data_IF_639393391944
#
_entry.id   IF_639393391944
#
_cell.length_a   1.000
_cell.length_b   1.000
_cell.length_c   1.000
_cell.angle_alpha   90.00
_cell.angle_beta   90.00
_cell.angle_gamma   90.00
#
_symmetry.space_group_name_H-M   'P 1'
#
loop_
_entity.id
_entity.type
_entity.pdbx_description
1 polymer ?
#
# COMPACT_ATOMS: atom_id res chain seq x y z
N UNK A 1 -9.45 -0.29 -4.21
CA UNK A 1 -8.82 -1.88 -3.28
C UNK A 1 -7.52 -1.88 -3.80
N UNK A 2 -6.87 -1.74 -4.63
CA UNK A 2 -5.56 -2.05 -5.96
C UNK A 2 -4.63 -1.81 -4.77
N UNK A 3 -4.46 -0.27 -4.34
CA UNK A 3 -3.56 0.24 -3.07
C UNK A 3 -3.32 -0.93 -2.07
N UNK A 4 -4.20 -1.43 -1.10
CA UNK A 4 -3.61 -2.13 -0.25
C UNK A 4 -3.15 -3.73 -0.53
N UNK A 5 -3.91 -4.02 -2.04
CA UNK A 5 -2.97 -5.30 -2.77
C UNK A 5 -1.60 -5.15 -3.22
N UNK A 6 -1.08 -4.16 -3.97
CA UNK A 6 -0.26 -3.47 -4.24
C UNK A 6 0.84 -3.32 -2.90
N UNK A 7 0.39 -2.33 -1.58
CA UNK A 7 1.08 -3.04 -0.44
C UNK A 7 1.94 -3.87 -0.11
N UNK A 8 0.81 -5.20 -0.34
CA UNK A 8 1.52 -6.48 -0.01
C UNK A 8 2.13 -7.00 -1.25
N UNK A 9 2.11 -6.79 -2.27
CA UNK A 9 2.98 -7.25 -3.21
C UNK A 9 4.56 -6.96 -2.82
N UNK A 10 5.57 -7.92 -2.48
CA UNK A 10 6.66 -7.54 -1.91
C UNK A 10 7.51 -6.63 -2.79
N UNK A 11 7.78 -6.88 -4.40
CA UNK A 11 8.56 -6.52 -5.04
C UNK A 11 8.01 -4.85 -5.62
N UNK A 12 6.96 -4.40 -5.05
CA UNK A 12 6.59 -3.25 -5.49
C UNK A 12 7.23 -2.23 -4.56
N UNK A 13 7.77 -2.74 -3.70
CA UNK A 13 8.81 -1.92 -2.71
C UNK A 13 10.33 -1.83 -3.14
N UNK A 14 10.66 -2.34 -4.24
CA UNK A 14 11.97 -2.80 -4.92
C UNK A 14 11.76 -1.56 -6.05
N UNK A 15 11.34 -0.28 -6.34
CA UNK A 15 11.26 0.62 -7.29
C UNK A 15 13.10 0.98 -7.93
N UNK A 16 13.86 1.40 -7.14
CA UNK A 16 15.11 1.23 -7.27
C UNK A 16 15.88 0.50 -8.02
N UNK A 17 15.54 -1.05 -7.89
CA UNK A 17 15.41 -2.52 -8.54
C UNK A 17 14.89 -2.43 -9.78
N UNK A 18 13.97 -1.78 -10.46
CA UNK A 18 13.24 -2.09 -10.90
C UNK A 18 12.05 -3.26 -11.17
N UNK A 19 11.83 -3.01 -9.60
CA UNK A 19 10.94 -4.48 -8.87
C UNK A 19 10.84 -5.47 -9.49
N UNK A 20 12.77 -5.92 -9.75
CA UNK A 20 12.66 -7.31 -9.66
C UNK A 20 13.01 -7.61 -11.01
N UNK A 21 12.92 -6.65 -12.13
CA UNK A 21 12.47 -7.18 -13.38
C UNK A 21 13.79 -7.69 -13.96
N UNK A 22 15.28 -6.92 -13.81
CA UNK A 22 16.34 -7.40 -14.09
C UNK A 22 16.96 -8.50 -13.61
N UNK A 23 16.69 -9.11 -12.59
CA UNK A 23 17.11 -10.68 -11.95
C UNK A 23 16.31 -11.36 -13.01
N UNK A 24 17.17 -12.61 -13.56
CA UNK A 24 16.52 -13.71 -14.52
C UNK A 24 16.88 -14.63 -13.07
N UNK A 25 15.73 -15.63 -13.25
CA UNK A 25 15.43 -17.22 -12.24
C UNK A 25 15.33 -18.04 -13.23
N UNK A 26 15.72 -19.02 -12.80
CA UNK A 26 15.76 -20.39 -13.54
C UNK A 26 15.19 -21.54 -12.55
N UNK A 27 13.66 -22.00 -12.64
CA UNK A 27 13.20 -22.87 -12.21
C UNK A 27 12.61 -23.84 -13.48
N UNK A 28 12.79 -25.21 -12.84
CA UNK A 28 12.31 -26.54 -13.76
C UNK A 28 12.37 -26.75 -15.30
N UNK A 29 13.68 -25.92 -15.95
CA UNK A 29 14.41 -25.55 -16.96
C UNK A 29 13.37 -24.63 -17.99
N UNK A 30 12.61 -23.52 -16.94
CA UNK A 30 12.60 -22.51 -17.80
C UNK A 30 12.80 -20.87 -16.86
N UNK A 31 12.78 -19.67 -17.74
CA UNK A 31 13.39 -18.55 -17.23
C UNK A 31 12.24 -17.51 -16.89
N UNK A 32 12.14 -16.69 -15.80
CA UNK A 32 11.35 -15.75 -15.40
C UNK A 32 12.53 -14.82 -15.15
N UNK A 33 11.64 -13.25 -15.05
CA UNK A 33 12.28 -12.12 -14.47
C UNK A 33 11.82 -12.64 -12.96
N UNK A 34 12.32 -12.03 -12.13
CA UNK A 34 11.97 -12.39 -10.40
C UNK A 34 10.47 -11.57 -10.46
N UNK A 35 10.45 -10.26 -11.12
CA UNK A 35 9.10 -9.63 -10.89
C UNK A 35 7.82 -10.52 -11.93
N UNK A 36 8.16 -11.33 -12.65
CA UNK A 36 7.09 -12.22 -13.34
C UNK A 36 6.99 -13.34 -12.74
N UNK A 37 7.65 -13.77 -12.15
CA UNK A 37 7.88 -15.15 -11.23
C UNK A 37 6.77 -14.71 -10.00
N UNK A 38 7.02 -13.56 -9.32
CA UNK A 38 6.03 -13.24 -8.17
C UNK A 38 4.38 -12.93 -8.74
N UNK A 39 4.71 -11.88 -9.67
CA UNK A 39 3.09 -11.63 -10.25
C UNK A 39 2.40 -12.79 -11.05
N UNK A 40 3.05 -13.55 -11.78
CA UNK A 40 2.57 -14.64 -12.78
C UNK A 40 2.80 -15.80 -12.03
N UNK A 41 3.94 -16.30 -11.85
CA UNK A 41 3.98 -18.00 -11.45
C UNK A 41 3.29 -18.09 -10.03
N UNK A 42 3.86 -17.38 -9.16
CA UNK A 42 3.29 -17.62 -7.34
C UNK A 42 2.06 -17.77 -7.65
N UNK A 43 0.85 -16.44 -8.11
CA UNK A 43 -0.17 -16.44 -7.63
C UNK A 43 -0.92 -17.62 -8.41
N UNK A 44 -0.69 -17.94 -9.28
CA UNK A 44 -1.11 -19.50 -10.28
C UNK A 44 -0.73 -20.76 -9.30
N UNK A 45 -0.29 -21.03 -8.45
CA UNK A 45 0.54 -22.22 -7.60
C UNK A 45 -0.04 -22.34 -6.20
N UNK A 46 -0.62 -20.82 -5.60
CA UNK A 46 -1.37 -20.92 -4.55
C UNK A 46 -2.70 -21.41 -4.41
N UNK A 47 -2.73 -22.11 -3.03
CA UNK A 47 -4.40 -22.51 -2.81
C UNK A 47 -4.96 -22.07 -3.17
N UNK A 48 -6.59 -22.85 -4.00
CA UNK A 48 -7.36 -21.98 -4.39
C UNK A 48 -8.83 -21.44 -3.50
N UNK A 49 -8.57 -22.35 -2.33
CA UNK A 49 -9.73 -21.85 -0.97
C UNK A 49 -8.38 -22.08 0.38
N UNK A 50 -9.18 -20.90 1.06
CA UNK A 50 -8.64 -20.95 2.33
C UNK A 50 -9.60 -20.97 3.38
N UNK A 51 -8.53 -21.73 4.41
CA UNK A 51 -9.85 -22.02 5.37
C UNK A 51 -10.08 -20.78 6.16
N UNK A 52 -11.03 -20.57 6.18
CA UNK A 52 -12.18 -19.37 6.75
C UNK A 52 -11.99 -18.65 8.47
N UNK A 53 -12.19 -20.16 9.00
CA UNK A 53 -11.57 -20.30 10.72
C UNK A 53 -10.86 -19.42 10.65
N UNK A 54 -9.65 -20.05 9.91
CA UNK A 54 -8.01 -19.56 10.33
C UNK A 54 -7.79 -18.48 9.72
N UNK A 55 -8.23 -17.68 8.86
CA UNK A 55 -8.38 -15.94 8.68
C UNK A 55 -8.95 -15.78 9.06
N UNK A 56 -9.68 -16.01 9.85
CA UNK A 56 -10.98 -15.04 11.06
C UNK A 56 -10.13 -15.15 12.23
N UNK A 57 -9.54 -16.12 12.82
CA UNK A 57 -8.72 -16.25 14.12
C UNK A 57 -7.67 -15.37 13.73
N UNK A 58 -6.71 -15.18 13.35
CA UNK A 58 -5.51 -14.25 12.36
C UNK A 58 -6.41 -13.33 12.43
N UNK A 59 -7.38 -12.25 11.89
CA UNK A 59 -8.09 -11.37 12.03
C UNK A 59 -7.85 -10.55 13.40
N UNK A 60 -8.34 -11.62 14.03
CA UNK A 60 -8.74 -11.23 15.90
C UNK A 60 -7.77 -10.72 16.53
N UNK A 61 -6.55 -11.17 16.07
CA UNK A 61 -5.37 -11.52 17.14
C UNK A 61 -4.64 -10.12 16.86
N UNK A 62 -4.51 -9.50 15.31
CA UNK A 62 -4.40 -8.53 14.95
C UNK A 62 -4.93 -6.90 14.93
N UNK A 63 -6.24 -7.27 14.86
CA UNK A 63 -7.16 -5.66 14.64
C UNK A 63 -6.84 -5.23 16.10
N UNK A 64 -6.98 -5.76 17.46
CA UNK A 64 -6.39 -4.69 18.72
C UNK A 64 -4.52 -4.19 18.38
N UNK A 65 -3.87 -4.36 17.79
CA UNK A 65 -3.39 -3.23 17.62
C UNK A 65 -3.00 -2.43 16.72
N UNK A 66 -4.40 -2.56 15.18
CA UNK A 66 -4.36 -1.39 14.23
C UNK A 66 -5.25 -0.01 14.79
N UNK A 67 -6.53 -0.81 15.86
CA UNK A 67 -7.99 -0.27 15.77
C UNK A 67 -7.78 1.71 16.65
N UNK A 68 -6.46 1.72 17.28
CA UNK A 68 -5.96 2.61 18.24
C UNK A 68 -5.11 3.68 17.18
N UNK A 69 -4.96 3.24 15.80
CA UNK A 69 -3.69 4.02 14.77
C UNK A 69 -4.57 4.74 14.10
N UNK A 70 -4.32 5.86 13.14
CA UNK A 70 -5.15 6.65 11.89
C UNK A 70 -4.76 5.80 10.83
N UNK A 71 -5.36 5.79 9.79
CA UNK A 71 -5.09 5.27 8.59
C UNK A 71 -3.44 5.87 8.09
N UNK A 72 -3.22 6.70 8.13
CA UNK A 72 -1.64 6.81 7.38
C UNK A 72 -1.13 6.30 8.57
N UNK A 73 -0.80 6.16 9.74
CA UNK A 73 -0.09 5.46 10.50
C UNK A 73 0.16 4.05 10.05
N UNK A 74 -1.02 3.44 9.80
CA UNK A 74 -1.16 2.03 9.20
C UNK A 74 -0.53 2.22 8.36
N UNK A 75 -0.40 2.95 7.23
CA UNK A 75 0.11 2.82 6.05
C UNK A 75 1.48 2.69 6.07
N UNK A 76 2.38 3.48 6.93
CA UNK A 76 3.53 3.93 7.35
C UNK A 76 3.96 2.65 7.93
N UNK A 77 3.77 1.80 9.05
CA UNK A 77 3.93 0.57 9.95
C UNK A 77 3.94 -0.34 8.73
N UNK A 78 2.95 -0.54 7.96
CA UNK A 78 2.62 -1.71 6.82
C UNK A 78 3.95 -1.37 5.61
N UNK A 79 3.86 -0.50 5.33
CA UNK A 79 4.82 -0.12 3.98
C UNK A 79 6.50 -0.39 5.05
N UNK A 80 6.35 -0.43 6.06
CA UNK A 80 7.91 -0.71 6.64
C UNK A 80 8.54 -1.98 7.06
N UNK A 81 7.05 -2.83 7.12
CA UNK A 81 7.06 -4.17 7.39
C UNK A 81 7.46 -4.88 6.22
N UNK A 82 6.48 -4.32 4.75
CA UNK A 82 6.96 -5.09 3.63
C UNK A 82 8.24 -4.90 3.05
N UNK A 83 8.63 -3.34 3.11
CA UNK A 83 10.08 -3.11 2.91
C UNK A 83 10.88 -4.26 3.93
N UNK A 84 10.68 -4.61 4.99
CA UNK A 84 11.82 -5.55 5.80
C UNK A 84 11.57 -6.71 4.79
N UNK A 85 9.93 -7.09 4.67
CA UNK A 85 10.22 -8.90 4.27
C UNK A 85 10.95 -8.80 2.86
N UNK A 86 10.45 -8.27 1.87
CA UNK A 86 11.13 -8.11 0.88
C UNK A 86 12.92 -8.27 0.74
N UNK A 87 13.20 -7.48 2.12
CA UNK A 87 14.98 -7.46 1.70
C UNK A 87 15.22 -8.94 2.57
N UNK A 88 14.49 -9.05 3.44
CA UNK A 88 14.90 -10.40 4.12
C UNK A 88 14.91 -11.76 3.40
N UNK A 89 13.37 -11.57 3.10
CA UNK A 89 12.93 -13.14 2.32
C UNK A 89 12.72 -13.02 1.42
N UNK A 90 12.63 -12.07 0.44
CA UNK A 90 13.08 -12.06 -1.08
C UNK A 90 14.20 -11.74 -1.73
N UNK A 91 15.05 -10.65 -1.43
CA UNK A 91 15.93 -10.85 -2.01
C UNK A 91 17.42 -11.40 -1.30
N UNK A 92 17.08 -11.28 0.29
CA UNK A 92 18.05 -11.20 1.13
C UNK A 92 17.95 -13.21 0.67
N UNK A 93 17.35 -13.75 0.20
CA UNK A 93 17.62 -14.90 0.07
C UNK A 93 17.96 -15.39 -0.96
N UNK A 94 17.95 -14.48 -2.12
CA UNK A 94 18.63 -14.84 -3.47
C UNK A 94 20.29 -14.35 -3.51
N UNK A 95 20.91 -13.85 -2.19
CA UNK A 95 22.23 -13.34 -2.13
C UNK A 95 23.17 -14.68 -1.71
N UNK A 96 24.35 -14.78 -2.46
CA UNK A 96 24.99 -15.85 -1.75
C UNK A 96 26.18 -14.97 -1.27
N UNK A 97 27.11 -15.89 -0.65
CA UNK A 97 27.95 -15.59 0.29
C UNK A 97 29.06 -16.17 -0.09
N UNK A 98 29.73 -15.25 -1.08
CA UNK A 98 31.22 -15.48 -1.59
C UNK A 98 32.35 -16.03 -0.36
N UNK A 99 33.31 -16.78 -0.63
CA UNK A 99 34.10 -16.81 0.17
C UNK A 99 35.20 -15.40 0.45
N UNK A 100 35.03 -14.23 -0.13
CA UNK A 100 35.48 -13.10 0.04
C UNK A 100 34.94 -12.23 0.83
N UNK A 101 33.92 -13.25 1.54
CA UNK A 101 33.63 -12.32 2.55
C UNK A 101 32.24 -11.47 1.74
N UNK A 102 31.96 -11.16 0.52
CA UNK A 102 30.96 -10.60 -0.71
C UNK A 102 29.54 -10.86 -0.55
N UNK A 103 28.37 -10.62 -0.68
CA UNK A 103 26.73 -10.85 -1.33
C UNK A 103 27.01 -10.68 -2.59
N UNK A 104 27.01 -11.23 -3.57
CA UNK A 104 26.20 -11.09 -4.57
C UNK A 104 25.30 -11.60 -5.37
N UNK A 105 24.02 -11.77 -6.11
CA UNK A 105 23.36 -12.41 -7.15
C UNK A 105 23.91 -12.92 -7.98
N UNK A 106 24.07 -14.23 -8.13
CA UNK A 106 24.28 -14.89 -9.03
C UNK A 106 23.64 -15.36 -10.12
N UNK A 107 23.77 -14.60 -11.79
CA UNK A 107 21.90 -14.38 -12.63
C UNK A 107 22.95 -15.96 -13.81
N UNK A 108 22.00 -16.11 -14.14
CA UNK A 108 20.66 -16.43 -13.21
C UNK A 108 20.57 -17.29 -12.59
N UNK A 109 19.39 -16.80 -11.66
CA UNK A 109 19.37 -17.41 -10.22
C UNK A 109 18.76 -18.65 -10.17
N UNK A 110 19.39 -19.22 -9.89
CA UNK A 110 18.41 -21.15 -9.99
C UNK A 110 18.05 -21.67 -8.43
N UNK A 111 16.50 -21.10 -8.78
CA UNK A 111 15.49 -21.92 -7.58
C UNK A 111 15.32 -22.56 -7.33
N UNK A 112 15.76 -23.16 -6.06
CA UNK A 112 15.79 -24.48 -5.56
C UNK A 112 14.05 -24.86 -5.45
N UNK A 113 13.60 -25.66 -4.69
CA UNK A 113 12.05 -26.61 -4.45
C UNK A 113 11.81 -25.72 -2.74
N UNK A 114 12.88 -25.66 -2.24
CA UNK A 114 12.82 -25.00 -0.95
C UNK A 114 12.87 -23.25 -1.27
N UNK A 115 13.41 -22.72 -1.60
CA UNK A 115 12.57 -21.30 -2.21
C UNK A 115 11.73 -21.20 -2.33
N UNK A 116 11.16 -21.84 -3.61
CA UNK A 116 9.38 -22.07 -3.72
C UNK A 116 9.03 -21.96 -2.79
N UNK A 117 8.82 -23.10 -2.15
CA UNK A 117 7.88 -23.48 -1.16
C UNK A 117 7.93 -22.06 -0.16
N UNK A 118 9.02 -21.86 0.65
CA UNK A 118 8.95 -20.49 1.30
C UNK A 118 8.24 -19.47 0.88
N UNK A 119 8.59 -19.10 -0.48
CA UNK A 119 7.96 -18.35 -1.39
C UNK A 119 6.57 -18.49 -1.43
N UNK A 120 6.06 -19.29 -1.54
CA UNK A 120 4.50 -19.59 -1.91
C UNK A 120 3.94 -19.68 -0.67
N UNK A 121 4.51 -20.22 0.76
CA UNK A 121 4.09 -19.54 1.86
C UNK A 121 3.86 -18.44 2.43
N UNK A 122 5.02 -17.38 2.18
CA UNK A 122 5.20 -16.12 1.80
C UNK A 122 3.47 -15.34 1.71
N UNK A 123 3.81 -15.54 -0.06
CA UNK A 123 3.04 -15.44 -0.58
C UNK A 123 1.12 -15.49 -0.52
N UNK A 124 1.13 -16.49 0.14
CA UNK A 124 -0.33 -16.84 0.65
C UNK A 124 -0.36 -15.95 2.37
N UNK A 125 0.39 -15.84 2.87
CA UNK A 125 0.57 -15.41 4.18
C UNK A 125 0.23 -13.40 3.64
N UNK A 126 1.21 -13.24 2.74
CA UNK A 126 0.71 -11.93 2.74
C UNK A 126 -0.15 -11.58 1.69
N UNK A 127 -1.40 -12.13 1.39
CA UNK A 127 -2.54 -12.63 0.88
C UNK A 127 -3.71 -11.90 2.14
N UNK A 128 -3.11 -13.23 2.43
CA UNK A 128 -4.76 -13.13 4.12
C UNK A 128 -4.12 -12.06 4.83
N UNK A 129 -2.81 -11.84 4.84
CA UNK A 129 -2.74 -10.36 5.69
C UNK A 129 -3.53 -8.91 5.28
N UNK A 130 -3.27 -8.76 3.42
CA UNK A 130 -3.93 -7.97 2.21
C UNK A 130 -5.10 -7.76 2.87
N UNK A 131 -5.82 -8.85 2.55
CA UNK A 131 -7.24 -9.31 3.38
C UNK A 131 -8.15 -8.95 4.61
N UNK A 132 -7.33 -9.26 5.45
CA UNK A 132 -7.47 -8.92 6.55
C UNK A 132 -7.01 -7.27 7.07
N UNK A 133 -6.40 -6.58 6.74
CA UNK A 133 -6.07 -5.24 6.71
C UNK A 133 -7.12 -4.57 5.97
N UNK A 134 -7.67 -5.13 4.95
CA UNK A 134 -8.40 -4.26 4.30
C UNK A 134 -9.91 -4.28 4.64
N UNK A 135 -10.09 -5.46 5.20
CA UNK A 135 -11.44 -5.52 5.99
C UNK A 135 -11.46 -4.39 7.14
N UNK A 136 -9.98 -4.36 7.92
CA UNK A 136 -10.03 -3.51 8.77
C UNK A 136 -10.78 -2.28 8.68
N UNK A 137 -9.63 -1.50 7.36
CA UNK A 137 -10.33 -0.24 6.95
C UNK A 137 -11.64 -0.32 6.55
N UNK A 138 -11.94 -1.27 5.87
CA UNK A 138 -14.11 -1.45 5.32
C UNK A 138 -14.65 -1.11 6.70
N UNK A 139 -14.31 -1.49 7.65
CA UNK A 139 -15.08 -1.75 8.61
C UNK A 139 -14.79 -0.32 9.50
N UNK A 140 -13.84 -0.03 9.28
CA UNK A 140 -13.68 1.72 9.71
C UNK A 140 -14.43 2.80 9.60
N UNK A 141 -14.29 2.60 7.66
CA UNK A 141 -14.90 3.60 7.41
C UNK A 141 -16.13 3.42 6.80
N UNK A 142 -17.23 2.23 7.10
CA UNK A 142 -18.58 2.00 6.89
C UNK A 142 -19.12 2.35 8.53
N UNK A 143 -18.02 2.21 9.66
CA UNK A 143 -18.17 2.86 10.79
C UNK A 143 -18.27 4.37 10.69
N UNK A 144 -17.69 4.82 10.22
CA UNK A 144 -17.43 6.43 9.73
C UNK A 144 -18.57 7.02 9.01
N UNK A 145 -19.23 6.39 8.38
CA UNK A 145 -19.91 7.06 7.04
C UNK A 145 -21.62 7.17 8.23
N UNK A 146 -21.59 5.78 9.21
CA UNK A 146 -23.22 5.73 9.87
C UNK A 146 -22.97 7.03 11.10
N UNK A 147 -22.00 7.64 11.39
CA UNK A 147 -22.07 8.50 12.03
C UNK A 147 -22.33 9.94 11.55
N UNK A 148 -21.99 10.01 10.19
CA UNK A 148 -22.50 11.58 8.88
C UNK A 148 -24.08 11.28 8.97
N UNK A 149 -25.00 10.71 9.31
CA UNK A 149 -26.36 10.79 9.12
C UNK A 149 -26.79 12.28 9.06
N UNK A 150 -27.34 13.13 7.94
CA UNK A 150 -27.57 14.06 7.90
C UNK A 150 -28.05 14.63 9.56
N UNK A 151 -27.20 15.91 9.94
CA UNK A 151 -27.86 16.58 10.91
C UNK A 151 -29.27 17.23 10.62
N UNK A 152 -30.21 17.08 11.50
CA UNK A 152 -31.51 18.19 10.97
C UNK A 152 -31.02 18.95 10.41
N UNK A 153 -31.90 19.13 8.92
CA UNK A 153 -31.69 21.09 8.86
C UNK A 153 -32.26 21.66 9.93
N UNK A 154 -31.66 23.15 10.24
CA UNK A 154 -31.71 23.89 10.91
C UNK A 154 -33.33 24.20 10.61
N UNK A 155 -34.06 24.15 12.16
CA UNK A 155 -35.35 25.00 11.78
C UNK A 155 -35.41 26.29 11.88
N UNK A 156 -36.53 26.96 10.26
CA UNK A 156 -36.80 27.67 10.00
C UNK A 156 -36.65 28.85 10.63
N UNK A 157 -36.58 28.60 12.76
CA UNK A 157 -36.78 29.58 13.61
C UNK A 157 -34.63 30.16 13.54
N UNK A 158 -33.80 29.22 13.58
CA UNK A 158 -32.42 29.84 13.33
C UNK A 158 -31.80 30.58 12.89
N UNK A 159 -32.50 30.35 11.19
CA UNK A 159 -31.65 30.84 10.14
C UNK A 159 -32.33 32.28 10.48
N UNK A 160 -33.75 32.60 10.84
CA UNK A 160 -33.75 33.96 10.86
C UNK A 160 -33.16 35.10 11.82
N UNK A 161 -32.55 34.64 13.24
CA UNK A 161 -31.84 35.00 14.08
C UNK A 161 -30.78 35.61 13.60
N UNK A 162 -29.97 35.28 12.47
CA UNK A 162 -28.59 35.46 12.24
C UNK A 162 -28.47 36.66 11.33
N UNK A 163 -29.53 36.77 10.22
CA UNK A 163 -30.11 38.26 9.73
C UNK A 163 -29.70 39.99 9.85
N UNK A 164 -30.29 40.05 11.49
CA UNK A 164 -30.02 41.40 12.25
C UNK A 164 -28.70 41.95 12.82
N UNK A 165 -27.64 41.43 12.33
CA UNK A 165 -26.33 42.44 12.64
C UNK A 165 -25.35 42.87 12.05
N UNK A 166 -25.52 43.98 11.28
CA UNK A 166 -24.56 44.67 10.56
C UNK A 166 -24.60 44.77 8.72
N UNK A 167 -25.92 45.07 8.09
CA UNK A 167 -25.70 45.81 7.03
C UNK A 167 -25.58 47.15 7.74
N UNK A 168 -24.05 47.65 7.83
CA UNK A 168 -23.83 49.02 7.35
C UNK A 168 -22.91 48.83 6.40
N UNK A 169 -23.56 49.31 5.19
CA UNK A 169 -23.10 50.02 3.75
C UNK A 169 -21.47 50.93 3.91
N UNK A 170 -20.52 50.02 2.95
CA UNK A 170 -19.29 50.93 3.00
C UNK A 170 -19.46 50.50 1.70
N UNK A 171 -19.91 51.05 0.66
CA UNK A 171 -19.32 51.08 -1.35
C UNK A 171 -17.73 51.77 -1.15
N UNK A 172 -16.82 51.46 -1.67
CA UNK A 172 -15.48 52.46 -2.02
C UNK A 172 -15.19 51.93 -3.74
N UNK A 173 -15.08 53.22 -4.75
CA UNK A 173 -14.77 52.33 -6.04
C UNK A 173 -13.84 52.06 -6.58
N UNK A 174 -13.97 51.38 -7.58
CA UNK A 174 -12.91 51.15 -8.31
C UNK A 174 -12.29 51.89 -8.96
N UNK A 175 -10.51 51.49 -9.13
CA UNK A 175 -9.41 51.83 -9.62
C UNK A 175 -9.16 51.03 -10.21
N UNK A 176 -8.78 50.66 -11.73
CA UNK A 176 -7.68 50.54 -12.82
C UNK A 176 -6.61 49.58 -12.38
N UNK A 177 -6.54 48.66 -13.40
CA UNK A 177 -5.77 48.25 -14.34
C UNK A 177 -3.87 48.67 -13.87
N UNK A 178 -3.12 47.64 -14.19
CA UNK A 178 -2.26 47.10 -15.17
C UNK A 178 -1.05 46.40 -14.57
N UNK A 179 -0.06 45.71 -15.41
CA UNK A 179 -0.06 44.71 -16.48
C UNK A 179 0.50 42.91 -16.05
N UNK A 180 0.69 42.07 -16.75
CA UNK A 180 1.52 40.86 -16.92
C UNK A 180 2.78 41.52 -16.92
N UNK A 181 4.02 40.48 -16.11
CA UNK A 181 5.65 39.93 -16.48
C UNK A 181 5.64 38.72 -16.46
N UNK A 182 5.65 37.98 -17.46
CA UNK A 182 7.24 37.66 -18.13
C UNK A 182 7.79 36.30 -17.33
N UNK A 183 7.87 34.94 -17.70
CA UNK A 183 9.22 34.60 -18.27
C UNK A 183 10.27 34.35 -16.87
N UNK A 184 10.63 33.05 -16.51
CA UNK A 184 11.76 32.89 -16.66
C UNK A 184 12.03 30.79 -16.63
N UNK A 185 12.40 30.42 -17.58
CA UNK A 185 13.01 29.18 -18.06
C UNK A 185 14.22 29.11 -16.49
N UNK A 186 14.13 27.90 -15.87
CA UNK A 186 15.74 27.48 -15.69
C UNK A 186 15.70 26.09 -15.66
N UNK A 187 16.33 25.57 -16.83
CA UNK A 187 16.81 24.23 -16.95
C UNK A 187 18.06 24.24 -16.20
N UNK A 188 18.30 23.02 -15.53
CA UNK A 188 19.54 22.12 -15.44
C UNK A 188 19.45 20.66 -15.22
#
# INVERSE_FOLDING_TARGET
>A
VILVGDLHQPLHWLEAHRYGSLITLEYDGQQHSLLSFWEDYIPRHLPSQWSNSSVDAGYHELVHAWRHKTPPDLFMEWAEEMASIVCSDVRGKLEVNHADGTRRLEVPVRLTKSMLEDWLNLAEKLIVLAGQRLTFLFRDMLKHRGHRAPMPAPSQAEASSRNLRGQSAETVPLTTKVPLSDEREVSL
#
